data_IF_863887699312
#
_entry.id   IF_863887699312
#
_cell.length_a   1.000
_cell.length_b   1.000
_cell.length_c   1.000
_cell.angle_alpha   90.00
_cell.angle_beta   90.00
_cell.angle_gamma   90.00
#
_symmetry.space_group_name_H-M   'P 1'
#
loop_
_entity.id
_entity.type
_entity.pdbx_description
1 polymer ?
#
# COMPACT_ATOMS: atom_id res chain seq x y z
N UNK A 1 -1.27 -13.04 14.04
CA UNK A 1 0.43 -13.00 14.02
C UNK A 1 1.11 -12.07 14.78
N UNK A 2 1.92 -12.39 15.82
CA UNK A 2 2.45 -11.49 16.64
C UNK A 2 3.65 -11.02 16.06
N UNK A 3 4.67 -12.22 15.09
CA UNK A 3 5.86 -12.03 14.69
C UNK A 3 6.26 -11.50 13.61
N UNK A 4 6.80 -10.63 13.75
CA UNK A 4 7.70 -10.11 12.58
C UNK A 4 8.24 -10.92 11.40
N UNK A 5 8.05 -10.96 10.19
CA UNK A 5 8.60 -11.52 8.89
C UNK A 5 9.98 -11.31 8.94
N UNK A 6 10.77 -12.14 8.11
CA UNK A 6 12.58 -11.96 8.19
C UNK A 6 12.82 -11.03 7.41
N UNK A 7 13.05 -9.89 7.43
CA UNK A 7 13.91 -8.84 6.18
C UNK A 7 14.91 -9.56 5.62
N UNK A 8 15.68 -10.06 6.34
CA UNK A 8 16.86 -10.81 5.87
C UNK A 8 16.80 -12.11 5.70
N UNK A 9 17.25 -12.80 4.58
CA UNK A 9 16.95 -14.30 4.59
C UNK A 9 17.87 -15.19 3.67
N UNK A 10 18.04 -15.96 4.04
CA UNK A 10 19.36 -16.63 3.04
C UNK A 10 19.34 -18.22 2.75
N UNK A 11 19.57 -18.54 2.25
CA UNK A 11 19.17 -19.85 0.87
C UNK A 11 20.53 -20.47 1.03
N UNK A 12 21.15 -21.39 1.51
CA UNK A 12 21.93 -22.22 1.36
C UNK A 12 22.15 -23.98 1.26
N UNK A 13 22.59 -24.48 0.99
CA UNK A 13 22.76 -26.34 0.95
C UNK A 13 23.49 -26.89 1.79
N UNK A 14 24.19 -25.70 2.20
CA UNK A 14 25.29 -26.32 2.82
C UNK A 14 25.16 -25.42 4.42
N UNK A 15 25.29 -26.52 5.50
CA UNK A 15 24.94 -25.98 6.89
C UNK A 15 25.83 -25.04 7.25
N UNK A 16 26.92 -25.25 7.01
CA UNK A 16 28.11 -24.17 7.98
C UNK A 16 28.44 -23.07 6.88
N UNK A 17 27.84 -22.65 5.29
CA UNK A 17 27.89 -21.30 4.35
C UNK A 17 26.88 -20.70 5.01
N UNK A 18 25.58 -21.74 5.52
CA UNK A 18 24.32 -20.85 5.83
C UNK A 18 24.50 -19.97 7.37
N UNK A 19 25.06 -20.96 8.27
CA UNK A 19 25.63 -20.52 9.66
C UNK A 19 26.37 -19.32 9.59
N UNK A 20 27.66 -19.17 8.84
CA UNK A 20 28.26 -17.79 8.49
C UNK A 20 27.41 -16.96 8.78
N UNK A 21 26.88 -16.87 6.94
CA UNK A 21 25.88 -15.63 7.08
C UNK A 21 25.20 -15.19 8.31
N UNK A 22 24.17 -15.95 8.73
CA UNK A 22 23.05 -16.40 9.60
C UNK A 22 24.26 -15.77 10.74
N UNK A 23 25.04 -16.06 11.48
CA UNK A 23 25.65 -15.60 12.79
C UNK A 23 26.16 -13.85 12.52
N UNK A 24 27.26 -14.08 11.24
CA UNK A 24 27.08 -12.55 10.76
C UNK A 24 25.95 -11.48 11.40
N UNK A 25 24.94 -11.78 10.90
CA UNK A 25 23.74 -10.91 11.18
C UNK A 25 23.35 -10.59 12.67
N UNK A 26 23.86 -12.02 13.27
CA UNK A 26 23.12 -11.98 14.66
C UNK A 26 24.32 -10.98 15.38
N UNK A 27 25.50 -11.06 14.95
CA UNK A 27 26.77 -10.16 15.91
C UNK A 27 26.04 -8.66 15.22
N UNK A 28 25.56 -8.36 14.80
CA UNK A 28 25.10 -7.36 13.44
C UNK A 28 23.82 -6.20 14.26
N UNK A 29 23.10 -7.14 15.34
CA UNK A 29 21.83 -7.17 16.34
C UNK A 29 20.96 -7.13 15.15
N UNK A 30 20.66 -7.87 13.85
CA UNK A 30 19.57 -7.90 13.02
C UNK A 30 19.36 -9.36 13.18
N UNK A 31 17.67 -9.14 13.12
CA UNK A 31 17.27 -10.96 12.52
C UNK A 31 17.25 -11.40 11.11
N UNK A 32 17.74 -12.64 10.89
CA UNK A 32 18.17 -13.08 9.84
C UNK A 32 17.55 -14.69 10.08
N UNK A 33 16.70 -14.92 8.82
CA UNK A 33 16.41 -16.29 8.57
C UNK A 33 17.40 -17.29 7.81
N UNK A 34 17.54 -18.02 8.10
CA UNK A 34 18.71 -19.04 7.76
C UNK A 34 17.55 -20.61 7.13
N UNK A 35 17.75 -20.72 5.47
CA UNK A 35 16.81 -22.05 5.25
C UNK A 35 17.79 -22.83 4.76
N UNK A 36 17.93 -23.74 5.26
CA UNK A 36 18.84 -25.15 4.47
C UNK A 36 17.97 -25.58 3.24
N UNK A 37 18.57 -25.49 2.18
CA UNK A 37 18.24 -26.01 0.82
C UNK A 37 18.24 -27.32 0.67
N UNK A 38 16.80 -28.01 0.64
CA UNK A 38 17.50 -29.35 0.49
C UNK A 38 15.77 -30.11 -0.86
N UNK A 39 16.63 -30.25 -1.80
CA UNK A 39 15.85 -30.60 -3.35
C UNK A 39 14.81 -31.66 -2.93
N UNK A 40 14.73 -32.50 -1.72
CA UNK A 40 13.85 -33.38 -1.42
C UNK A 40 12.37 -32.67 -0.55
N UNK A 41 12.69 -31.29 -0.09
CA UNK A 41 11.51 -30.73 0.83
C UNK A 41 11.27 -29.34 -0.17
N UNK A 42 9.99 -28.99 -0.02
CA UNK A 42 9.36 -27.94 -0.62
C UNK A 42 10.10 -26.85 0.21
N UNK A 43 10.35 -25.62 -0.25
CA UNK A 43 10.50 -23.99 0.73
C UNK A 43 9.17 -23.80 1.11
N UNK A 44 8.98 -22.99 2.42
CA UNK A 44 7.82 -22.69 3.15
C UNK A 44 7.89 -21.24 2.72
N UNK A 45 6.81 -20.90 1.99
CA UNK A 45 6.50 -18.97 1.46
C UNK A 45 6.53 -18.44 2.70
N UNK A 46 6.36 -18.91 3.84
CA UNK A 46 5.98 -17.93 4.65
C UNK A 46 6.89 -17.58 5.37
N UNK A 47 8.23 -18.38 4.95
CA UNK A 47 9.52 -17.86 5.53
C UNK A 47 9.84 -16.72 4.94
N UNK A 48 9.56 -15.98 3.43
CA UNK A 48 10.06 -15.55 2.15
C UNK A 48 8.89 -14.11 2.66
N UNK A 49 7.94 -13.84 3.22
CA UNK A 49 6.75 -12.89 3.56
C UNK A 49 7.46 -11.77 3.67
N UNK A 50 7.54 -10.68 2.98
CA UNK A 50 8.14 -9.48 3.51
C UNK A 50 9.53 -9.33 3.16
N UNK A 51 10.49 -9.87 3.05
CA UNK A 51 11.69 -10.58 2.82
C UNK A 51 12.36 -9.01 1.59
N UNK A 52 13.81 -8.55 2.08
CA UNK A 52 14.08 -7.18 1.39
C UNK A 52 15.36 -7.53 1.07
N UNK A 53 16.75 -8.93 1.67
CA UNK A 53 17.07 -8.71 1.12
C UNK A 53 17.28 -10.14 1.36
N UNK A 54 17.68 -10.98 0.00
CA UNK A 54 17.46 -12.11 -0.28
C UNK A 54 19.19 -13.09 -0.25
N UNK A 55 19.33 -13.57 0.21
CA UNK A 55 20.88 -14.12 0.09
C UNK A 55 20.96 -15.73 -0.76
N UNK A 56 21.33 -15.68 -1.67
CA UNK A 56 20.83 -17.25 -2.34
C UNK A 56 22.48 -17.79 -2.87
N UNK A 57 22.39 -18.62 -2.36
CA UNK A 57 24.09 -19.91 -3.18
C UNK A 57 23.25 -19.67 -4.36
N UNK A 58 24.21 -20.01 -5.48
CA UNK A 58 23.89 -20.09 -7.04
C UNK A 58 24.06 -21.54 -7.33
N UNK A 59 24.80 -22.49 -6.38
CA UNK A 59 25.28 -23.67 -6.75
C UNK A 59 24.12 -24.44 -5.59
N UNK A 60 22.77 -24.27 -5.21
CA UNK A 60 21.98 -25.12 -4.11
C UNK A 60 21.91 -26.48 -4.43
N UNK A 61 22.52 -27.30 -5.85
CA UNK A 61 22.23 -28.64 -6.40
C UNK A 61 23.70 -29.46 -6.36
N UNK A 62 24.58 -29.48 -5.09
CA UNK A 62 25.89 -30.14 -5.64
C UNK A 62 25.77 -31.54 -5.97
N UNK A 63 26.20 -32.03 -7.60
CA UNK A 63 26.44 -33.36 -7.54
C UNK A 63 27.00 -33.79 -9.04
N UNK A 64 26.77 -31.96 -9.94
CA UNK A 64 27.15 -32.67 -11.16
C UNK A 64 27.88 -31.44 -11.27
N UNK A 65 29.12 -31.59 -11.98
CA UNK A 65 29.89 -30.50 -12.62
C UNK A 65 28.94 -30.27 -13.95
N UNK A 66 27.80 -29.49 -14.01
CA UNK A 66 26.91 -29.16 -14.64
C UNK A 66 27.84 -27.72 -15.62
N UNK A 67 28.89 -27.93 -16.47
CA UNK A 67 28.90 -27.10 -16.97
C UNK A 67 27.80 -26.18 -17.42
N UNK A 68 26.38 -26.75 -17.75
CA UNK A 68 25.49 -25.91 -17.43
C UNK A 68 24.62 -25.02 -16.79
N UNK A 69 25.22 -23.54 -16.62
CA UNK A 69 25.32 -22.30 -15.72
C UNK A 69 23.87 -22.19 -15.65
N UNK A 70 22.95 -22.51 -17.13
CA UNK A 70 21.49 -22.55 -16.57
C UNK A 70 20.38 -22.92 -15.54
N UNK A 71 20.68 -23.93 -15.69
CA UNK A 71 20.21 -24.98 -14.80
C UNK A 71 20.09 -24.34 -13.64
N UNK A 72 20.85 -23.67 -12.64
CA UNK A 72 21.64 -22.84 -11.30
C UNK A 72 20.42 -22.00 -11.87
N UNK A 73 20.06 -20.93 -12.48
CA UNK A 73 19.62 -19.94 -12.61
C UNK A 73 18.02 -20.01 -12.84
N UNK A 74 17.38 -21.33 -13.54
CA UNK A 74 16.11 -21.52 -13.48
C UNK A 74 15.59 -22.05 -12.28
N UNK A 75 16.75 -22.88 -11.86
CA UNK A 75 16.06 -23.60 -10.08
C UNK A 75 15.64 -21.98 -9.40
N UNK A 76 16.59 -21.07 -9.63
CA UNK A 76 16.07 -19.72 -8.84
C UNK A 76 15.86 -18.86 -8.88
N UNK A 77 15.20 -18.91 -10.25
CA UNK A 77 14.02 -18.58 -10.90
C UNK A 77 12.70 -18.87 -10.12
N UNK A 78 12.36 -20.58 -10.43
CA UNK A 78 11.22 -21.26 -9.71
C UNK A 78 11.32 -20.92 -8.43
N UNK A 79 12.53 -20.82 -7.61
CA UNK A 79 12.60 -20.58 -5.88
C UNK A 79 11.89 -19.24 -6.00
N UNK A 80 12.25 -18.25 -6.64
CA UNK A 80 11.58 -16.68 -6.26
C UNK A 80 10.26 -16.74 -7.02
N UNK A 81 9.69 -17.19 -7.94
CA UNK A 81 8.12 -17.14 -8.61
C UNK A 81 7.57 -18.13 -7.61
N UNK A 82 8.09 -19.37 -6.98
CA UNK A 82 6.81 -19.72 -5.90
C UNK A 82 6.98 -19.25 -4.79
N UNK A 83 7.90 -18.85 -4.78
CA UNK A 83 8.10 -18.43 -2.84
C UNK A 83 8.25 -16.67 -2.05
N UNK A 84 8.18 -16.03 -3.29
CA UNK A 84 7.66 -14.50 -3.26
C UNK A 84 6.47 -14.07 -3.66
N UNK A 85 6.28 -13.63 -2.08
CA UNK A 85 4.69 -13.43 -1.74
C UNK A 85 4.12 -12.03 -3.39
N UNK A 86 2.75 -12.24 -3.86
CA UNK A 86 2.69 -10.58 -4.56
C UNK A 86 2.48 -9.88 -3.62
N UNK A 87 2.29 -9.57 -2.25
CA UNK A 87 2.13 -8.28 -1.11
C UNK A 87 3.49 -9.10 -0.83
N UNK A 88 4.45 -9.06 -0.96
CA UNK A 88 5.69 -9.54 -0.44
C UNK A 88 6.28 -7.88 -0.67
N UNK A 89 6.26 -7.09 -1.48
CA UNK A 89 6.77 -5.79 -1.56
C UNK A 89 8.42 -6.16 -2.14
N UNK A 90 9.47 -5.19 -2.65
CA UNK A 90 10.52 -5.10 -3.57
C UNK A 90 11.38 -5.85 -2.44
N UNK A 91 12.56 -6.25 -3.12
CA UNK A 91 13.25 -6.85 -2.78
C UNK A 91 14.42 -6.73 -3.78
N UNK A 92 15.85 -7.34 -3.01
CA UNK A 92 17.22 -7.63 -3.49
C UNK A 92 17.31 -8.85 -3.43
N UNK A 93 18.13 -9.61 -4.51
CA UNK A 93 18.28 -10.58 -4.71
C UNK A 93 20.51 -10.33 -4.66
N UNK A 94 20.80 -11.20 -3.70
CA UNK A 94 22.36 -11.69 -3.44
C UNK A 94 22.75 -12.62 -3.27
N UNK A 95 23.56 -12.80 -4.70
CA UNK A 95 24.42 -13.74 -4.68
C UNK A 95 25.51 -14.28 -3.94
N UNK A 96 25.35 -15.51 -2.87
CA UNK A 96 26.45 -15.91 -2.17
C UNK A 96 27.33 -17.15 -3.32
N UNK A 97 28.23 -16.46 -3.40
CA UNK A 97 28.95 -17.57 -4.59
C UNK A 97 30.29 -17.24 -4.83
N UNK A 98 31.05 -18.51 -4.77
CA UNK A 98 32.83 -18.38 -5.33
C UNK A 98 33.10 -17.84 -6.95
N UNK A 99 31.74 -16.92 -7.42
CA UNK A 99 31.85 -16.77 -9.15
C UNK A 99 30.96 -15.64 -9.32
N UNK A 100 31.53 -14.34 -8.72
CA UNK A 100 31.04 -12.92 -8.64
C UNK A 100 30.67 -13.06 -10.05
N UNK A 101 31.34 -12.98 -11.25
CA UNK A 101 31.09 -12.74 -12.92
C UNK A 101 29.35 -13.43 -13.30
N UNK A 102 29.22 -14.91 -12.61
CA UNK A 102 27.70 -15.27 -12.65
C UNK A 102 26.89 -14.39 -12.56
N UNK A 103 27.12 -13.24 -11.30
CA UNK A 103 25.72 -12.51 -11.01
C UNK A 103 25.06 -11.79 -12.20
N UNK A 104 25.72 -11.44 -12.86
CA UNK A 104 25.44 -10.55 -14.08
C UNK A 104 24.58 -11.31 -15.36
N UNK A 105 25.39 -12.89 -15.47
CA UNK A 105 24.33 -13.58 -16.44
C UNK A 105 22.88 -13.88 -15.75
N UNK A 106 22.97 -14.31 -13.94
CA UNK A 106 21.85 -14.67 -13.54
C UNK A 106 20.72 -13.83 -13.73
N UNK A 107 21.39 -12.29 -13.74
CA UNK A 107 20.29 -10.77 -13.89
C UNK A 107 19.94 -11.40 -15.20
N UNK A 108 20.39 -11.27 -16.33
CA UNK A 108 19.61 -11.00 -17.66
C UNK A 108 19.18 -12.54 -17.99
N UNK A 109 19.29 -13.82 -16.61
CA UNK A 109 18.53 -15.01 -17.17
C UNK A 109 17.13 -14.49 -16.54
N UNK A 110 17.18 -13.80 -15.00
CA UNK A 110 15.90 -13.07 -14.65
C UNK A 110 15.03 -12.36 -15.17
N UNK A 111 15.70 -11.53 -15.59
CA UNK A 111 14.70 -10.81 -16.64
C UNK A 111 13.79 -10.81 -17.94
N UNK A 112 14.50 -12.07 -18.48
CA UNK A 112 13.91 -12.28 -19.87
C UNK A 112 13.27 -13.69 -19.10
N UNK A 113 13.14 -14.42 -18.06
CA UNK A 113 12.78 -15.77 -17.97
C UNK A 113 11.48 -15.87 -17.07
N UNK A 114 11.59 -14.52 -15.81
CA UNK A 114 10.84 -14.57 -14.68
C UNK A 114 9.19 -14.73 -15.82
N UNK A 115 7.86 -15.40 -15.29
CA UNK A 115 6.65 -15.49 -15.74
C UNK A 115 6.34 -13.90 -15.72
N UNK A 116 5.41 -13.33 -16.76
CA UNK A 116 4.84 -12.34 -16.71
C UNK A 116 3.56 -12.14 -16.00
N UNK A 117 3.16 -13.02 -15.56
CA UNK A 117 2.17 -13.56 -14.74
C UNK A 117 2.62 -13.20 -13.09
N UNK A 118 3.79 -13.55 -12.84
CA UNK A 118 4.34 -13.23 -11.19
C UNK A 118 5.48 -12.19 -11.36
N UNK A 119 5.36 -10.84 -11.40
CA UNK A 119 6.33 -10.04 -11.79
C UNK A 119 6.78 -9.15 -10.33
N UNK A 120 6.42 -9.67 -9.55
CA UNK A 120 6.66 -9.48 -8.12
C UNK A 120 7.57 -10.53 -7.60
N UNK A 121 7.98 -11.27 -8.07
CA UNK A 121 9.09 -12.18 -7.87
C UNK A 121 10.35 -11.71 -8.69
N UNK A 122 10.30 -10.86 -9.30
CA UNK A 122 11.69 -9.93 -9.99
C UNK A 122 12.46 -9.27 -8.65
N UNK A 123 13.31 -9.38 -8.56
CA UNK A 123 14.30 -8.87 -7.47
C UNK A 123 14.38 -7.05 -8.38
N UNK A 124 14.50 -6.01 -7.65
CA UNK A 124 15.03 -4.55 -7.68
C UNK A 124 16.23 -5.20 -8.44
N UNK A 125 17.65 -5.48 -7.78
CA UNK A 125 18.48 -5.82 -8.24
C UNK A 125 19.35 -6.95 -7.34
N UNK A 126 20.02 -7.59 -8.75
CA UNK A 126 20.86 -8.97 -8.10
C UNK A 126 22.49 -8.28 -8.42
N UNK A 127 22.72 -8.72 -6.57
CA UNK A 127 24.01 -7.90 -6.43
C UNK A 127 24.88 -9.46 -5.90
N UNK A 128 26.32 -9.22 -5.80
CA UNK A 128 27.05 -10.44 -5.71
C UNK A 128 27.78 -10.30 -4.61
N UNK A 129 28.46 -11.41 -3.76
CA UNK A 129 29.00 -11.33 -2.51
C UNK A 129 29.78 -12.91 -2.77
N UNK A 130 31.17 -13.19 -2.87
CA UNK A 130 32.57 -13.77 -3.10
C UNK A 130 32.31 -14.40 -1.47
N UNK A 131 31.88 -15.76 -1.29
CA UNK A 131 32.05 -16.32 -0.19
C UNK A 131 33.67 -16.18 0.43
N UNK A 132 34.51 -16.30 -0.69
CA UNK A 132 35.79 -16.31 -0.20
C UNK A 132 36.77 -15.24 0.80
N UNK A 133 36.17 -14.02 0.20
CA UNK A 133 36.28 -12.58 0.90
C UNK A 133 35.83 -12.89 2.67
N UNK A 134 34.74 -13.64 2.94
CA UNK A 134 34.36 -13.05 4.12
C UNK A 134 34.19 -14.84 5.01
N UNK A 135 33.79 -15.97 4.67
CA UNK A 135 34.40 -17.02 4.93
C UNK A 135 35.34 -18.34 4.34
N UNK A 136 35.87 -19.06 5.16
CA UNK A 136 36.94 -20.28 4.91
C UNK A 136 35.45 -21.32 4.34
N UNK A 137 35.58 -21.33 3.01
CA UNK A 137 34.31 -22.01 2.27
C UNK A 137 34.47 -23.49 2.73
N UNK A 138 35.43 -23.88 3.04
CA UNK A 138 35.53 -25.64 3.72
C UNK A 138 35.04 -25.81 5.15
N UNK A 139 35.24 -24.75 5.70
CA UNK A 139 34.37 -24.68 7.45
C UNK A 139 33.67 -24.00 7.56
N UNK A 140 33.47 -23.27 6.94
CA UNK A 140 32.52 -21.62 7.27
C UNK A 140 32.78 -21.10 8.26
N UNK A 141 34.18 -20.69 8.39
CA UNK A 141 35.02 -20.05 10.04
C UNK A 141 34.91 -18.71 9.00
N UNK A 142 34.21 -17.51 9.70
CA UNK A 142 33.99 -16.53 9.29
C UNK A 142 35.24 -15.89 9.95
N UNK A 143 35.60 -14.47 8.64
CA UNK A 143 37.47 -14.05 8.80
C UNK A 143 36.87 -12.84 9.22
N UNK A 144 36.06 -11.59 9.00
CA UNK A 144 35.56 -10.83 9.72
C UNK A 144 34.02 -10.02 9.27
N UNK A 145 33.49 -10.36 9.94
CA UNK A 145 31.99 -9.95 10.52
C UNK A 145 31.38 -8.29 9.84
N UNK A 146 32.74 -7.62 10.04
CA UNK A 146 32.22 -6.08 10.22
C UNK A 146 32.42 -5.71 8.74
N UNK A 147 33.77 -6.87 7.97
CA UNK A 147 34.06 -6.82 6.25
C UNK A 147 32.92 -7.15 6.03
N UNK A 148 31.76 -7.92 6.18
CA UNK A 148 30.40 -8.46 5.40
C UNK A 148 29.36 -7.55 5.75
N UNK A 149 29.73 -6.85 6.99
CA UNK A 149 28.38 -5.88 6.86
C UNK A 149 28.68 -4.90 6.55
N UNK A 150 29.77 -4.17 5.96
CA UNK A 150 30.15 -2.98 4.70
C UNK A 150 29.73 -3.60 3.28
N UNK A 151 30.44 -4.62 2.93
CA UNK A 151 30.20 -4.98 1.67
C UNK A 151 28.55 -5.44 1.37
N UNK A 152 27.03 -6.22 2.38
CA UNK A 152 26.37 -5.79 2.17
C UNK A 152 25.76 -4.45 2.27
N UNK A 153 26.19 -3.70 3.11
CA UNK A 153 25.93 -2.10 3.39
C UNK A 153 25.98 -1.28 1.91
N UNK A 154 27.50 -1.59 1.30
CA UNK A 154 27.25 -1.21 0.50
C UNK A 154 27.01 -1.52 -0.92
N UNK A 155 26.43 -2.79 -0.83
CA UNK A 155 25.52 -3.44 -2.11
C UNK A 155 24.01 -2.67 -2.12
N UNK A 156 23.59 -2.79 -1.04
CA UNK A 156 22.26 -2.13 -0.85
C UNK A 156 22.32 -0.45 -0.97
N UNK A 157 23.48 0.48 -0.57
CA UNK A 157 23.47 1.53 -1.09
C UNK A 157 24.05 2.02 -2.65
N UNK A 158 24.33 1.16 -2.89
CA UNK A 158 24.55 1.19 -5.01
C UNK A 158 24.01 1.67 -5.40
N UNK A 159 22.80 1.20 -5.12
CA UNK A 159 21.13 1.52 -5.79
C UNK A 159 20.46 2.58 -4.85
N UNK A 160 20.61 4.16 -4.69
CA UNK A 160 20.08 5.05 -3.93
C UNK A 160 18.34 4.74 -3.68
N UNK A 161 17.55 4.44 -4.68
CA UNK A 161 15.90 4.21 -4.49
C UNK A 161 16.03 3.22 -3.88
N UNK A 162 16.93 2.01 -4.11
CA UNK A 162 16.23 0.72 -2.95
C UNK A 162 17.03 1.17 -1.44
N UNK A 163 18.03 1.63 -1.51
CA UNK A 163 18.67 2.07 -0.15
C UNK A 163 18.00 2.83 0.29
N UNK A 164 17.41 4.07 -0.27
CA UNK A 164 16.02 5.18 -0.07
C UNK A 164 14.98 4.25 0.76
N UNK A 165 14.09 3.63 0.28
CA UNK A 165 12.82 2.58 0.33
C UNK A 165 13.06 1.64 1.41
N UNK A 166 14.37 1.04 1.64
CA UNK A 166 14.79 0.12 2.68
C UNK A 166 15.23 0.93 4.21
N UNK A 167 15.50 2.22 3.58
CA UNK A 167 15.85 2.91 4.89
C UNK A 167 14.18 3.73 5.58
N UNK A 168 13.37 4.27 4.35
CA UNK A 168 12.24 4.56 5.07
C UNK A 168 11.63 3.44 5.90
N UNK A 169 11.34 1.89 5.67
CA UNK A 169 10.70 0.69 6.04
C UNK A 169 11.51 1.22 8.23
N UNK A 170 13.11 1.16 7.94
CA UNK A 170 13.63 1.09 9.10
C UNK A 170 13.12 1.99 10.05
N UNK A 171 13.31 3.63 9.59
CA UNK A 171 12.96 4.41 10.01
C UNK A 171 10.78 4.46 10.45
N UNK A 172 10.17 4.01 9.85
CA UNK A 172 9.33 3.85 10.24
C UNK A 172 9.19 2.91 11.33
N UNK A 173 9.75 1.66 11.65
CA UNK A 173 10.34 0.63 12.82
C UNK A 173 10.51 1.41 14.02
N UNK A 174 11.43 2.27 13.89
CA UNK A 174 11.90 3.00 14.92
C UNK A 174 11.23 4.41 15.53
N UNK A 175 10.33 5.01 14.63
CA UNK A 175 9.35 5.93 14.95
C UNK A 175 8.38 5.06 15.70
N UNK A 176 7.74 3.83 15.69
CA UNK A 176 6.74 2.84 15.91
C UNK A 176 7.61 2.46 16.97
N UNK A 177 8.58 1.77 17.32
CA UNK A 177 9.53 1.46 18.32
C UNK A 177 9.33 2.72 19.61
N UNK A 178 9.84 3.84 19.08
CA UNK A 178 9.78 5.22 20.21
C UNK A 178 8.40 5.54 20.07
N UNK A 179 7.23 5.61 19.75
CA UNK A 179 6.36 5.93 19.96
C UNK A 179 5.22 4.86 21.03
N UNK A 180 6.04 3.74 21.14
CA UNK A 180 5.83 2.89 22.35
C UNK A 180 6.05 3.02 23.18
N UNK A 181 7.62 3.14 23.06
CA UNK A 181 8.53 3.64 24.78
C UNK A 181 8.10 5.04 25.13
N UNK A 182 7.77 5.97 24.60
CA UNK A 182 6.75 7.48 24.95
C UNK A 182 5.70 6.48 25.62
N UNK A 183 5.01 6.19 25.22
CA UNK A 183 3.72 5.38 25.78
C UNK A 183 4.02 5.14 27.08
N UNK A 184 4.76 4.25 27.36
CA UNK A 184 5.33 3.27 28.71
C UNK A 184 5.68 4.75 29.61
N UNK A 185 6.17 6.07 29.16
CA UNK A 185 6.55 6.83 30.29
C UNK A 185 5.31 7.43 30.70
N UNK A 186 4.33 7.32 30.06
CA UNK A 186 3.10 7.87 30.79
C UNK A 186 2.67 6.83 32.15
N UNK A 187 2.98 5.78 31.95
CA UNK A 187 2.78 5.28 32.69
C UNK A 187 3.88 5.56 34.72
N UNK A 188 3.17 5.75 35.81
CA UNK A 188 3.94 6.21 36.62
C UNK A 188 5.05 5.52 37.31
N UNK A 189 6.29 6.02 37.34
CA UNK A 189 7.63 4.85 37.94
C UNK A 189 7.29 3.63 39.00
N UNK A 190 6.53 4.08 39.53
CA UNK A 190 6.01 3.23 40.83
C UNK A 190 4.91 2.33 40.81
N UNK A 191 4.47 2.10 39.38
CA UNK A 191 3.65 1.43 38.79
C UNK A 191 4.22 0.17 37.88
N UNK A 192 5.10 0.93 37.55
CA UNK A 192 6.23 -0.21 36.26
C UNK A 192 6.82 -1.49 36.54
N UNK A 193 5.82 -2.17 38.23
CA UNK A 193 6.39 -3.38 38.29
C UNK A 193 5.52 -4.49 37.92
N UNK A 194 5.63 -5.50 37.73
CA UNK A 194 4.77 -6.88 37.50
C UNK A 194 3.61 -7.00 37.60
N UNK A 195 2.84 -6.90 38.76
CA UNK A 195 2.07 -6.81 39.89
C UNK A 195 0.94 -5.33 39.28
N UNK A 196 1.28 -4.81 38.96
CA UNK A 196 0.25 -3.28 38.54
C UNK A 196 0.70 -2.99 37.09
N UNK A 197 1.59 -3.39 36.85
CA UNK A 197 2.24 -2.64 35.01
C UNK A 197 1.21 -2.60 34.21
N UNK A 198 0.22 -3.77 33.90
CA UNK A 198 -0.41 -4.59 33.15
C UNK A 198 -2.07 -3.43 33.32
N UNK A 199 -2.05 -3.14 34.36
CA UNK A 199 -3.84 -2.10 34.37
C UNK A 199 -3.56 -1.23 34.16
N UNK A 200 -2.22 -0.33 34.94
CA UNK A 200 -1.64 0.99 34.40
C UNK A 200 -1.31 1.13 33.22
N UNK A 201 -1.11 0.40 32.01
CA UNK A 201 -0.97 0.59 31.21
C UNK A 201 -2.19 0.29 30.13
N UNK A 202 -3.41 -0.37 30.68
CA UNK A 202 -4.33 -0.41 30.10
C UNK A 202 -5.29 0.65 30.26
N UNK A 203 -5.08 1.46 31.52
CA UNK A 203 -5.39 2.60 32.32
C UNK A 203 -5.24 4.07 30.81
N UNK A 204 -3.71 3.99 30.44
CA UNK A 204 -3.33 4.74 29.79
C UNK A 204 -4.41 4.22 28.10
N UNK A 205 -4.05 3.31 27.57
CA UNK A 205 -4.78 2.78 26.19
C UNK A 205 -5.89 3.43 26.45
N UNK A 206 -6.67 2.93 27.18
CA UNK A 206 -8.21 3.43 27.43
C UNK A 206 -8.32 4.57 27.59
N UNK A 207 -7.82 5.82 28.26
CA UNK A 207 -7.62 6.94 27.91
C UNK A 207 -7.76 7.37 26.71
N UNK A 208 -6.64 6.78 25.88
CA UNK A 208 -5.81 7.32 24.51
C UNK A 208 -7.49 6.91 23.65
N UNK A 209 -7.66 6.12 23.81
CA UNK A 209 -8.48 5.66 23.08
C UNK A 209 -10.42 6.37 23.22
N UNK A 210 -10.51 6.62 24.62
CA UNK A 210 -11.53 7.45 24.75
C UNK A 210 -12.01 8.80 24.33
N UNK A 211 -10.59 9.32 24.31
CA UNK A 211 -10.07 10.94 24.17
C UNK A 211 -10.13 11.23 22.78
N UNK A 212 -10.00 9.99 21.93
CA UNK A 212 -9.95 10.07 20.44
C UNK A 212 -11.11 9.91 20.05
N UNK A 213 -12.16 9.10 20.29
CA UNK A 213 -13.22 8.61 19.27
C UNK A 213 -14.05 9.07 20.27
N UNK A 214 -14.64 9.08 21.95
CA UNK A 214 -15.17 8.69 22.58
C UNK A 214 -15.97 8.00 23.24
N UNK A 215 -16.57 7.76 24.36
CA UNK A 215 -16.47 6.36 25.28
C UNK A 215 -17.76 5.19 23.81
N UNK A 216 -18.55 6.31 23.62
CA UNK A 216 -19.58 5.33 23.21
C UNK A 216 -19.07 4.49 21.66
N UNK A 217 -17.85 4.66 21.06
CA UNK A 217 -17.32 4.59 19.69
C UNK A 217 -16.03 3.29 20.06
N UNK A 218 -15.49 3.02 21.57
CA UNK A 218 -14.34 2.47 21.60
C UNK A 218 -14.82 1.18 21.77
N UNK A 219 -16.04 0.77 22.50
CA UNK A 219 -16.79 -0.54 22.15
C UNK A 219 -16.73 -1.17 21.15
N UNK A 220 -17.23 -0.40 19.46
CA UNK A 220 -17.52 -0.63 18.66
C UNK A 220 -16.16 -1.59 18.03
N UNK A 221 -15.20 -0.60 18.48
CA UNK A 221 -14.03 -1.28 17.75
C UNK A 221 -12.75 -0.47 18.25
N UNK A 222 -12.45 -1.60 19.55
CA UNK A 222 -11.25 -1.13 20.20
C UNK A 222 -10.09 -0.88 19.60
N UNK A 223 -9.70 -1.65 18.71
CA UNK A 223 -8.41 -1.51 17.43
C UNK A 223 -8.34 -0.08 16.50
N UNK A 224 -9.91 0.09 15.88
CA UNK A 224 -10.32 1.27 15.39
C UNK A 224 -9.68 2.30 15.98
N UNK A 225 -9.95 2.57 17.82
CA UNK A 225 -10.41 3.90 18.35
C UNK A 225 -9.04 3.86 19.11
N UNK A 226 -7.95 2.69 19.60
CA UNK A 226 -6.81 3.27 19.57
C UNK A 226 -5.72 3.35 18.37
N UNK A 227 -5.64 2.78 17.36
CA UNK A 227 -5.21 3.38 16.17
C UNK A 227 -5.44 4.51 15.92
N UNK A 228 -7.07 5.17 15.93
CA UNK A 228 -6.84 6.42 16.05
C UNK A 228 -6.39 7.35 16.68
N UNK A 229 -5.71 7.10 18.03
CA UNK A 229 -4.99 7.69 18.43
C UNK A 229 -3.56 7.94 18.10
N UNK A 230 -2.71 6.37 18.05
CA UNK A 230 -1.73 6.44 17.57
C UNK A 230 -1.26 7.18 16.47
N UNK A 231 -2.15 6.88 15.33
CA UNK A 231 -2.03 7.08 13.94
C UNK A 231 -1.24 8.49 14.00
N UNK A 232 -1.82 10.10 14.47
CA UNK A 232 -1.31 11.04 14.12
C UNK A 232 0.04 11.22 15.08
N UNK A 233 0.45 10.30 16.20
CA UNK A 233 1.71 10.69 16.60
C UNK A 233 2.86 9.89 15.72
N UNK A 234 2.60 8.70 15.25
CA UNK A 234 3.29 7.86 14.60
C UNK A 234 3.44 8.71 13.08
N UNK A 235 2.54 9.33 12.85
CA UNK A 235 2.95 10.13 11.15
C UNK A 235 3.48 11.07 11.59
N UNK A 236 3.25 12.13 12.85
CA UNK A 236 4.14 13.40 12.96
C UNK A 236 5.90 12.79 13.16
N UNK A 237 6.00 11.57 14.09
CA UNK A 237 7.29 11.08 14.08
C UNK A 237 8.00 10.51 13.27
N UNK A 238 7.51 9.70 12.21
CA UNK A 238 8.53 9.32 10.84
C UNK A 238 8.60 10.88 10.07
N UNK A 239 7.71 12.15 10.57
CA UNK A 239 8.00 13.19 9.48
C UNK A 239 9.10 13.91 10.21
N UNK A 240 8.75 14.02 11.02
CA UNK A 240 9.79 14.98 12.19
C UNK A 240 10.74 14.16 12.89
N UNK A 241 11.33 12.96 12.65
CA UNK A 241 12.47 12.35 13.34
C UNK A 241 13.59 13.06 13.04
N UNK A 242 14.66 12.73 13.72
CA UNK A 242 16.02 13.75 13.72
C UNK A 242 16.72 12.70 12.44
N UNK A 243 17.19 12.75 11.47
CA UNK A 243 17.46 12.09 10.59
C UNK A 243 19.12 12.44 10.13
N UNK A 244 19.66 11.79 10.24
CA UNK A 244 21.59 11.63 9.87
C UNK A 244 21.76 12.65 8.45
N UNK A 245 22.21 13.06 8.32
CA UNK A 245 23.43 13.82 7.22
C UNK A 245 23.43 13.40 6.17
N UNK A 246 23.86 11.67 6.10
CA UNK A 246 24.00 10.61 5.33
C UNK A 246 22.61 10.31 4.76
N UNK A 247 21.56 10.05 5.51
CA UNK A 247 20.51 9.66 5.22
C UNK A 247 19.96 10.90 4.60
N UNK A 248 20.04 12.24 4.51
CA UNK A 248 19.49 13.05 3.87
C UNK A 248 19.84 13.15 2.53
N UNK A 249 21.37 12.78 2.24
CA UNK A 249 22.28 13.01 1.51
C UNK A 249 21.36 11.53 0.71
N UNK A 250 20.83 10.39 0.52
CA UNK A 250 20.51 9.49 0.30
C UNK A 250 19.89 9.73 -0.56
N UNK A 251 18.31 10.49 0.23
CA UNK A 251 17.21 10.56 -0.88
C UNK A 251 17.09 12.10 -1.78
N UNK A 252 18.35 12.83 -1.83
CA UNK A 252 18.56 13.86 -3.04
C UNK A 252 19.15 12.92 -3.84
N UNK A 253 19.82 11.82 -3.61
CA UNK A 253 20.63 10.40 -4.96
C UNK A 253 19.61 9.99 -5.42
N UNK A 254 18.40 9.56 -4.66
CA UNK A 254 17.10 8.43 -4.57
C UNK A 254 16.05 9.20 -5.69
N UNK A 255 15.70 10.46 -5.42
CA UNK A 255 14.79 11.41 -6.14
C UNK A 255 15.41 12.58 -6.24
N UNK A 256 15.61 12.62 -7.91
CA UNK A 256 16.50 13.52 -9.24
C UNK A 256 16.10 13.99 -9.73
N UNK A 257 14.88 13.66 -10.27
CA UNK A 257 13.99 14.11 -11.54
C UNK A 257 13.07 14.98 -11.06
N UNK A 258 12.75 15.47 -9.49
CA UNK A 258 11.58 16.36 -9.44
C UNK A 258 11.58 17.86 -10.01
N UNK A 259 12.91 18.48 -10.32
CA UNK A 259 12.61 19.23 -10.73
C UNK A 259 13.01 19.13 -12.44
N UNK A 260 13.63 18.20 -12.75
CA UNK A 260 13.47 17.74 -14.31
C UNK A 260 12.42 17.98 -15.40
N UNK A 261 12.37 19.24 -16.43
CA UNK A 261 11.37 20.07 -17.23
C UNK A 261 11.47 18.87 -18.33
N UNK A 262 12.15 17.56 -18.08
CA UNK A 262 11.65 17.13 -19.63
C UNK A 262 11.05 15.35 -18.95
N UNK A 263 10.97 15.62 -17.40
CA UNK A 263 9.85 14.62 -16.89
C UNK A 263 8.05 14.98 -17.61
N UNK A 264 7.89 14.41 -18.55
CA UNK A 264 6.71 14.13 -18.86
C UNK A 264 5.39 14.08 -18.43
N UNK A 265 4.65 14.63 -18.12
CA UNK A 265 3.41 14.05 -17.57
C UNK A 265 2.55 12.82 -17.44
N UNK A 266 2.53 12.61 -15.99
CA UNK A 266 2.35 11.06 -16.29
C UNK A 266 1.04 10.20 -16.80
N UNK A 267 1.44 9.75 -17.62
CA UNK A 267 0.19 9.16 -18.51
C UNK A 267 -1.30 8.85 -17.76
N UNK A 268 -2.59 8.68 -18.33
CA UNK A 268 -3.68 8.33 -17.63
C UNK A 268 -3.56 7.03 -16.70
N UNK A 269 -2.78 5.97 -17.00
CA UNK A 269 -2.21 4.83 -17.02
C UNK A 269 -1.56 5.06 -15.32
N UNK A 270 -0.35 5.37 -15.43
CA UNK A 270 0.69 5.37 -14.30
C UNK A 270 0.16 7.02 -13.34
N UNK A 271 -0.75 7.85 -13.68
CA UNK A 271 -1.90 8.80 -12.70
C UNK A 271 -2.51 7.65 -12.01
N UNK A 272 -3.38 7.30 -12.46
CA UNK A 272 -4.75 6.43 -12.44
C UNK A 272 -4.09 5.18 -11.15
N UNK A 273 -3.11 4.74 -11.25
CA UNK A 273 -2.21 3.60 -10.52
C UNK A 273 -1.53 4.56 -9.15
N UNK A 274 -0.88 5.77 -8.99
CA UNK A 274 -0.78 6.46 -8.52
C UNK A 274 -1.94 7.19 -7.28
N UNK A 275 -2.40 7.70 -8.20
CA UNK A 275 -3.87 8.08 -7.55
C UNK A 275 -5.01 7.08 -6.66
N UNK A 276 -5.16 5.44 -7.11
CA UNK A 276 -5.43 4.63 -6.61
C UNK A 276 -5.05 4.49 -5.56
N UNK A 277 -3.31 4.05 -4.88
CA UNK A 277 -2.51 4.27 -4.24
C UNK A 277 -2.73 4.61 -2.51
N UNK A 278 -2.80 6.50 -3.52
CA UNK A 278 -3.06 7.52 -2.37
C UNK A 278 -4.44 8.14 -1.96
N UNK A 279 -5.51 7.73 -2.80
CA UNK A 279 -6.64 8.22 -2.87
C UNK A 279 -7.55 7.51 -2.76
N UNK A 280 -7.69 5.62 -2.93
CA UNK A 280 -8.35 4.49 -2.72
C UNK A 280 -8.28 3.45 -1.77
N UNK A 281 -9.69 2.86 -1.06
CA UNK A 281 -9.15 1.77 -0.54
C UNK A 281 -9.87 0.93 -1.18
N UNK A 282 -9.55 -0.56 -1.71
CA UNK A 282 -10.18 -1.74 -2.43
C UNK A 282 -10.48 -3.06 -1.29
N UNK A 283 -11.82 -3.29 -1.48
CA UNK A 283 -12.13 -4.14 -0.81
C UNK A 283 -10.99 -5.79 -1.04
N UNK A 284 -10.89 -6.43 0.42
CA UNK A 284 -9.82 -7.69 0.24
C UNK A 284 -8.57 -7.14 0.66
N UNK A 285 -7.96 -6.33 0.37
CA UNK A 285 -7.06 -5.80 1.36
C UNK A 285 -7.44 -4.73 2.31
N UNK A 286 -8.28 -3.89 2.32
CA UNK A 286 -8.98 -3.13 3.65
C UNK A 286 -10.71 -3.76 3.76
N UNK A 287 -10.97 -3.88 5.28
CA UNK A 287 -12.39 -3.71 5.73
C UNK A 287 -13.16 -2.38 4.94
N UNK A 288 -14.21 -2.52 4.38
CA UNK A 288 -14.60 -1.42 4.07
C UNK A 288 -16.58 -1.95 4.15
N UNK A 289 -16.83 -1.16 4.70
CA UNK A 289 -18.62 -1.02 4.86
C UNK A 289 -19.32 -0.03 3.46
N UNK A 290 -20.58 -0.45 3.22
CA UNK A 290 -21.20 0.34 2.51
C UNK A 290 -21.44 1.60 3.23
N UNK A 291 -21.20 1.44 4.34
CA UNK A 291 -22.01 2.90 5.24
C UNK A 291 -20.79 3.76 5.42
N UNK A 292 -19.38 3.28 5.31
CA UNK A 292 -18.38 3.93 5.63
C UNK A 292 -18.09 5.43 4.50
N UNK A 293 -17.71 6.38 5.33
CA UNK A 293 -17.43 7.48 4.44
C UNK A 293 -16.58 7.36 3.39
N UNK A 294 -17.03 7.51 2.47
CA UNK A 294 -16.15 7.52 0.96
C UNK A 294 -16.72 6.57 0.13
N UNK A 295 -17.53 5.40 0.80
CA UNK A 295 -17.72 4.51 0.26
C UNK A 295 -18.23 4.74 -1.31
N UNK A 296 -17.94 3.95 -2.10
CA UNK A 296 -18.77 3.73 -3.65
C UNK A 296 -19.08 2.80 -3.92
N UNK A 297 -20.48 2.80 -3.79
CA UNK A 297 -21.55 1.66 -3.74
C UNK A 297 -21.76 1.47 -5.12
N UNK A 298 -22.21 0.31 -5.96
CA UNK A 298 -23.09 -0.44 -7.29
C UNK A 298 -24.50 0.37 -6.91
N UNK A 299 -25.27 1.07 -8.13
CA UNK A 299 -26.36 1.29 -7.95
C UNK A 299 -26.76 0.17 -8.54
N UNK A 300 -28.00 -0.31 -7.54
CA UNK A 300 -29.00 -1.22 -8.20
C UNK A 300 -29.35 -1.24 -9.63
N UNK A 301 -29.05 -2.44 -9.93
CA UNK A 301 -29.37 -2.67 -11.25
C UNK A 301 -31.15 -2.15 -12.25
N UNK A 302 -31.88 -2.70 -10.78
CA UNK A 302 -33.53 -2.62 -11.06
C UNK A 302 -33.78 -1.34 -10.80
N UNK A 303 -33.17 -0.50 -10.39
CA UNK A 303 -33.35 0.95 -10.24
C UNK A 303 -32.27 1.80 -11.52
N UNK A 304 -30.92 1.55 -11.73
CA UNK A 304 -30.61 1.98 -13.00
C UNK A 304 -31.51 2.11 -14.59
N UNK A 305 -32.12 0.66 -14.63
CA UNK A 305 -32.38 0.11 -16.28
C UNK A 305 -33.80 0.70 -15.54
N UNK A 306 -34.39 1.34 -14.99
CA UNK A 306 -35.87 1.60 -14.74
C UNK A 306 -36.11 3.30 -14.75
N UNK A 307 -36.72 3.91 -15.99
CA UNK A 307 -36.52 5.26 -15.79
C UNK A 307 -37.88 5.86 -14.68
N UNK A 308 -38.70 4.87 -14.54
CA UNK A 308 -39.48 4.93 -13.20
C UNK A 308 -38.94 5.38 -12.03
N UNK A 309 -38.35 3.98 -12.21
CA UNK A 309 -37.17 4.29 -10.51
C UNK A 309 -36.15 5.30 -10.48
N UNK A 310 -35.57 5.40 -11.82
CA UNK A 310 -34.85 6.78 -11.46
C UNK A 310 -35.90 8.32 -11.57
N UNK A 311 -36.70 8.71 -12.36
CA UNK A 311 -37.87 9.55 -12.04
C UNK A 311 -37.92 9.64 -10.43
N UNK A 312 -38.03 8.58 -9.53
CA UNK A 312 -38.86 8.36 -8.55
C UNK A 312 -37.53 9.12 -7.32
N UNK A 313 -36.17 8.69 -7.68
CA UNK A 313 -34.99 8.88 -7.14
C UNK A 313 -34.30 10.05 -7.16
N UNK A 314 -33.80 10.30 -8.36
CA UNK A 314 -33.07 11.34 -8.99
C UNK A 314 -33.94 12.70 -10.38
N UNK A 315 -35.31 12.38 -10.15
CA UNK A 315 -35.55 12.98 -11.06
C UNK A 315 -35.61 13.08 -12.54
N UNK A 316 -35.36 11.97 -13.48
CA UNK A 316 -34.40 11.62 -14.78
C UNK A 316 -34.71 10.50 -15.08
N UNK A 317 -34.48 10.22 -16.50
CA UNK A 317 -34.40 8.93 -16.90
C UNK A 317 -33.17 8.78 -17.36
N UNK A 318 -32.79 7.30 -17.75
CA UNK A 318 -31.23 7.07 -18.10
C UNK A 318 -30.91 7.82 -19.22
N UNK A 319 -31.24 8.00 -20.22
CA UNK A 319 -30.86 8.91 -20.90
C UNK A 319 -30.84 10.35 -21.07
N UNK A 320 -31.95 11.40 -19.98
CA UNK A 320 -31.19 12.28 -19.77
C UNK A 320 -30.39 12.49 -18.58
N UNK A 321 -29.63 11.65 -17.74
CA UNK A 321 -28.91 11.49 -16.83
C UNK A 321 -27.46 11.54 -17.23
N UNK A 322 -27.33 10.70 -18.70
CA UNK A 322 -26.35 10.33 -19.16
C UNK A 322 -25.99 11.30 -20.25
N UNK A 323 -26.78 11.92 -21.04
CA UNK A 323 -26.38 12.65 -22.47
C UNK A 323 -26.80 14.04 -22.10
N UNK A 324 -27.68 14.94 -20.97
CA UNK A 324 -28.12 15.66 -20.48
C UNK A 324 -27.48 16.28 -19.25
N UNK A 325 -27.66 15.33 -18.77
CA UNK A 325 -26.26 15.30 -17.11
C UNK A 325 -25.04 15.15 -17.34
N UNK A 326 -24.50 14.15 -17.56
CA UNK A 326 -23.12 13.83 -17.70
C UNK A 326 -22.40 13.61 -19.00
N UNK A 327 -23.43 14.31 -20.12
CA UNK A 327 -22.93 14.80 -21.73
C UNK A 327 -22.10 14.07 -21.85
N UNK A 328 -22.63 12.52 -21.66
CA UNK A 328 -22.44 11.10 -22.43
C UNK A 328 -22.55 11.01 -24.14
N UNK A 329 -22.10 10.29 -24.81
CA UNK A 329 -22.66 10.38 -26.31
C UNK A 329 -23.17 9.03 -25.91
N UNK A 330 -24.11 8.50 -26.78
CA UNK A 330 -25.43 7.10 -27.34
C UNK A 330 -24.40 6.56 -27.32
N UNK A 331 -23.48 6.23 -28.51
CA UNK A 331 -22.04 5.04 -28.62
C UNK A 331 -21.41 4.64 -27.41
N UNK A 332 -21.06 5.69 -26.22
CA UNK A 332 -20.33 5.19 -24.91
C UNK A 332 -21.40 5.23 -23.85
N UNK A 333 -22.84 4.89 -23.88
CA UNK A 333 -23.64 4.60 -22.85
C UNK A 333 -23.37 3.10 -21.94
N UNK A 334 -22.75 2.40 -22.70
CA UNK A 334 -22.67 1.16 -22.07
C UNK A 334 -21.17 0.90 -21.87
N UNK A 335 -20.31 2.37 -21.79
CA UNK A 335 -19.04 2.19 -21.24
C UNK A 335 -19.10 2.22 -19.81
N UNK A 336 -20.25 3.60 -19.74
CA UNK A 336 -20.12 3.95 -18.22
C UNK A 336 -20.97 3.12 -17.14
N UNK A 337 -20.79 3.18 -15.65
CA UNK A 337 -21.43 2.45 -14.71
C UNK A 337 -21.55 3.40 -13.64
N UNK A 338 -22.46 3.48 -13.23
CA UNK A 338 -23.33 4.02 -12.55
C UNK A 338 -22.84 3.40 -10.87
N UNK A 339 -22.38 4.51 -9.64
CA UNK A 339 -22.20 4.35 -8.86
C UNK A 339 -22.71 5.44 -7.97
N UNK A 340 -23.05 5.03 -6.47
CA UNK A 340 -23.76 6.10 -5.31
C UNK A 340 -22.00 6.35 -4.51
N UNK A 341 -22.09 7.85 -4.48
CA UNK A 341 -20.64 7.90 -2.83
C UNK A 341 -21.46 8.38 -2.06
N UNK A 342 -21.04 7.75 -0.82
CA UNK A 342 -21.36 8.34 0.52
C UNK A 342 -20.77 9.50 1.11
N UNK A 343 -21.32 10.32 1.48
CA UNK A 343 -21.11 11.88 1.53
C UNK A 343 -21.57 12.02 2.76
N UNK A 344 -21.35 13.47 3.53
CA UNK A 344 -22.02 13.95 4.83
C UNK A 344 -20.55 14.39 5.51
N UNK A 345 -20.88 14.99 6.85
CA UNK A 345 -20.03 15.66 7.70
C UNK A 345 -19.23 14.74 8.17
N UNK A 346 -17.60 14.73 8.39
CA UNK A 346 -16.62 14.06 9.36
C UNK A 346 -17.00 13.81 10.38
N UNK A 347 -17.63 14.69 11.03
CA UNK A 347 -18.04 14.54 12.63
C UNK A 347 -19.49 13.84 12.85
N UNK A 348 -20.18 13.55 12.15
CA UNK A 348 -21.52 13.33 12.07
C UNK A 348 -20.69 11.62 11.72
N UNK A 349 -20.45 11.27 10.76
CA UNK A 349 -19.43 9.72 10.60
C UNK A 349 -18.87 9.18 12.15
N UNK A 350 -17.82 10.19 12.84
CA UNK A 350 -17.11 9.91 13.80
C UNK A 350 -18.20 9.77 14.60
N UNK A 351 -19.10 10.64 15.30
CA UNK A 351 -20.16 10.20 16.46
C UNK A 351 -21.34 9.56 16.27
N UNK A 352 -21.13 9.02 14.95
CA UNK A 352 -22.34 7.97 14.51
C UNK A 352 -23.50 8.19 14.67
N UNK A 353 -23.96 9.50 14.63
CA UNK A 353 -25.37 10.30 14.56
C UNK A 353 -26.21 10.06 14.23
N UNK A 354 -27.91 9.39 14.57
CA UNK A 354 -28.57 8.50 13.97
C UNK A 354 -29.30 9.53 13.00
N UNK A 355 -29.21 9.19 11.94
CA UNK A 355 -29.47 9.78 10.84
C UNK A 355 -29.53 9.34 9.23
N UNK A 356 -30.44 9.51 8.37
CA UNK A 356 -30.07 9.04 7.10
C UNK A 356 -28.91 9.34 6.57
N UNK A 357 -27.98 8.52 5.51
CA UNK A 357 -26.75 8.42 4.88
C UNK A 357 -27.24 8.94 3.77
N UNK A 358 -26.75 10.22 3.58
CA UNK A 358 -26.24 10.79 1.87
C UNK A 358 -25.36 9.97 0.96
N UNK A 359 -25.72 9.82 -0.15
CA UNK A 359 -25.32 9.41 -1.14
C UNK A 359 -25.54 10.31 -2.06
N UNK A 360 -24.39 10.40 -3.33
CA UNK A 360 -24.48 11.34 -4.58
C UNK A 360 -24.29 10.31 -5.47
N UNK A 361 -25.17 10.34 -6.82
CA UNK A 361 -25.09 9.58 -8.08
C UNK A 361 -23.85 9.90 -8.58
N UNK A 362 -23.11 8.94 -8.73
CA UNK A 362 -21.65 9.51 -10.11
C UNK A 362 -21.33 8.16 -11.08
N UNK A 363 -21.00 8.32 -11.98
CA UNK A 363 -20.46 7.67 -12.83
C UNK A 363 -18.92 7.02 -12.93
N UNK A 364 -18.59 6.11 -13.37
CA UNK A 364 -17.49 5.79 -13.77
C UNK A 364 -17.32 6.09 -15.05
N UNK A 365 -16.15 6.78 -15.62
CA UNK A 365 -16.35 7.20 -17.42
C UNK A 365 -15.13 6.98 -17.50
N UNK A 366 -14.47 6.26 -18.61
CA UNK A 366 -12.98 6.05 -19.33
C UNK A 366 -12.37 7.06 -19.54
N UNK A 367 -10.87 7.08 -18.73
CA UNK A 367 -10.49 9.03 -18.78
C UNK A 367 -10.20 9.28 -20.04
N UNK A 368 -10.41 8.66 -21.33
CA UNK A 368 -9.91 9.01 -22.73
C UNK A 368 -10.74 9.27 -23.35
N UNK A 369 -12.53 8.98 -22.23
CA UNK A 369 -13.59 9.14 -23.21
C UNK A 369 -14.13 10.83 -23.31
N UNK A 370 -14.24 10.95 -24.82
CA UNK A 370 -15.03 12.38 -25.24
C UNK A 370 -16.03 12.77 -24.84
N UNK A 371 -16.35 13.72 -23.96
CA UNK A 371 -18.00 14.69 -23.87
C UNK A 371 -18.50 14.91 -25.09
N UNK A 372 -19.80 14.87 -25.03
CA UNK A 372 -20.55 15.73 -26.00
C UNK A 372 -20.27 17.45 -26.12
N UNK A 373 -20.49 18.01 -24.74
CA UNK A 373 -20.31 19.10 -24.20
C UNK A 373 -19.38 19.36 -23.08
N UNK A 374 -19.19 20.14 -22.61
CA UNK A 374 -18.50 20.55 -20.81
C UNK A 374 -19.77 20.09 -20.12
N UNK A 375 -18.77 19.22 -18.77
CA UNK A 375 -19.52 19.00 -17.51
C UNK A 375 -20.37 20.17 -17.20
N UNK A 376 -21.42 20.19 -16.23
CA UNK A 376 -21.92 20.96 -15.69
C UNK A 376 -21.48 21.60 -14.73
N UNK A 377 -21.72 22.58 -14.28
CA UNK A 377 -20.75 23.29 -12.75
C UNK A 377 -21.35 22.37 -11.45
N UNK A 378 -22.18 21.31 -11.53
CA UNK A 378 -22.75 20.73 -10.11
C UNK A 378 -21.86 19.47 -10.32
N UNK A 379 -20.92 19.09 -11.66
CA UNK A 379 -20.49 17.48 -11.87
C UNK A 379 -18.85 18.00 -11.50
N UNK A 380 -18.51 17.14 -9.72
CA UNK A 380 -16.97 17.11 -9.70
C UNK A 380 -16.18 16.05 -10.19
N UNK A 381 -15.02 15.92 -10.69
CA UNK A 381 -14.39 14.99 -11.42
C UNK A 381 -13.33 14.89 -10.60
N UNK A 382 -12.82 12.91 -10.26
CA UNK A 382 -11.64 12.55 -9.57
C UNK A 382 -10.63 12.93 -10.28
N UNK A 383 -9.21 12.49 -10.02
CA UNK A 383 -8.23 12.44 -10.83
C UNK A 383 -8.44 10.68 -11.75
N UNK A 384 -7.32 10.83 -12.63
CA UNK A 384 -7.65 9.73 -13.41
C UNK A 384 -7.49 8.37 -12.25
N UNK A 385 -7.93 7.25 -11.86
CA UNK A 385 -7.74 6.20 -11.20
C UNK A 385 -7.80 4.18 -11.88
N UNK A 386 -7.20 3.82 -11.84
CA UNK A 386 -6.92 2.16 -12.00
C UNK A 386 -7.68 1.40 -10.83
N UNK A 387 -8.17 0.19 -11.02
CA UNK A 387 -8.61 -0.49 -10.11
C UNK A 387 -8.14 -1.75 -10.19
N UNK A 388 -7.41 -2.88 -9.27
CA UNK A 388 -7.22 -3.94 -9.98
C UNK A 388 -8.20 -5.11 -10.61
N UNK A 389 -7.43 -5.39 -11.76
CA UNK A 389 -8.15 -6.55 -12.70
C UNK A 389 -9.12 -5.50 -13.87
N UNK A 390 -9.16 -3.86 -13.64
CA UNK A 390 -9.08 -3.54 -14.88
C UNK A 390 -8.53 -2.97 -15.89
N UNK A 391 -8.11 -3.14 -17.24
CA UNK A 391 -7.37 -2.90 -18.13
C UNK A 391 -7.03 -1.31 -18.20
N UNK A 392 -8.05 -0.71 -17.63
CA UNK A 392 -8.07 0.72 -18.83
C UNK A 392 -8.34 1.82 -17.40
N UNK A 393 -8.02 3.44 -17.90
CA UNK A 393 -7.82 4.28 -16.66
C UNK A 393 -9.14 4.68 -16.88
N UNK A 394 -9.86 5.14 -15.16
CA UNK A 394 -11.30 5.36 -15.37
C UNK A 394 -10.99 6.93 -14.53
N UNK A 395 -12.17 7.86 -14.39
CA UNK A 395 -12.72 8.88 -13.45
C UNK A 395 -13.73 8.74 -12.89
N UNK A 396 -13.81 8.94 -11.88
CA UNK A 396 -15.36 8.89 -11.36
C UNK A 396 -15.74 10.36 -11.27
N UNK A 397 -16.90 10.56 -12.14
CA UNK A 397 -17.66 11.76 -12.35
C UNK A 397 -19.28 11.93 -10.99
N UNK A 398 -19.08 12.98 -10.56
CA UNK A 398 -19.96 12.83 -9.36
C UNK A 398 -20.97 13.89 -9.39
N UNK A 399 -22.33 13.82 -9.81
CA UNK A 399 -22.90 15.00 -9.82
C UNK A 399 -23.89 15.46 -8.19
N UNK A 400 -23.67 16.59 -7.84
CA UNK A 400 -24.03 16.86 -6.98
C UNK A 400 -25.42 17.22 -6.53
N UNK A 401 -26.23 17.21 -8.00
CA UNK A 401 -27.71 17.87 -8.15
C UNK A 401 -28.60 16.41 -7.30
N UNK A 402 -27.78 15.18 -7.82
CA UNK A 402 -28.57 13.96 -7.31
C UNK A 402 -28.17 13.32 -6.23
N UNK A 403 -28.69 13.43 -5.17
CA UNK A 403 -28.82 12.67 -3.92
C UNK A 403 -29.63 11.45 -3.95
N UNK A 404 -29.49 10.22 -3.04
CA UNK A 404 -30.10 9.42 -2.42
C UNK A 404 -29.84 9.41 -1.10
N UNK A 405 -30.93 10.03 -0.42
CA UNK A 405 -30.95 9.52 1.33
C UNK A 405 -31.66 8.49 1.85
N UNK A 406 -30.91 7.44 2.71
CA UNK A 406 -31.41 6.17 2.84
C UNK A 406 -31.47 5.89 4.27
N UNK A 407 -31.92 5.39 5.28
CA UNK A 407 -31.29 4.99 6.54
C UNK A 407 -30.28 3.47 6.72
N UNK A 408 -29.04 3.86 7.48
CA UNK A 408 -27.90 2.93 7.48
C UNK A 408 -27.99 1.21 6.91
N UNK A 409 -29.42 0.93 7.55
CA UNK A 409 -29.69 -0.66 8.23
C UNK A 409 -30.09 -0.82 6.12
N UNK A 410 -30.52 0.13 5.60
CA UNK A 410 -31.18 -0.45 3.96
C UNK A 410 -29.62 -0.25 3.45
N UNK A 411 -28.52 0.26 3.43
CA UNK A 411 -27.44 0.56 2.72
C UNK A 411 -26.35 -0.84 3.83
N UNK A 412 -26.50 -2.00 4.47
CA UNK A 412 -25.42 -2.32 4.43
C UNK A 412 -25.16 -3.47 3.75
N UNK A 413 -26.37 -3.97 3.45
CA UNK A 413 -26.35 -4.72 1.92
C UNK A 413 -25.61 -4.30 0.50
N UNK A 414 -25.36 -3.30 0.34
CA UNK A 414 -25.27 -2.77 -0.56
C UNK A 414 -23.27 -3.46 -1.04
N UNK A 415 -23.66 -3.89 -2.42
CA UNK A 415 -22.42 -4.09 -3.06
C UNK A 415 -21.28 -2.66 -3.09
N UNK A 416 -19.91 -3.38 -2.53
CA UNK A 416 -18.92 -1.62 -2.35
C UNK A 416 -18.43 -1.77 -3.72
N UNK A 417 -17.62 -1.35 -4.17
CA UNK A 417 -16.65 -1.48 -4.91
C UNK A 417 -15.24 -1.10 -4.91
N UNK A 418 -15.04 0.44 -4.09
CA UNK A 418 -14.26 0.86 -3.38
C UNK A 418 -14.51 1.97 -2.31
N UNK A 419 -13.63 2.51 -1.14
CA UNK A 419 -13.74 3.92 -0.73
C UNK A 419 -12.63 5.00 -0.79
N UNK A 420 -13.18 6.07 -0.99
CA UNK A 420 -12.34 7.64 -1.34
C UNK A 420 -11.63 7.50 0.00
N UNK A 421 -10.27 7.85 0.26
CA UNK A 421 -9.79 8.47 1.52
C UNK A 421 -10.08 9.79 1.31
N UNK A 422 -9.87 10.29 2.96
CA UNK A 422 -10.31 11.54 3.25
C UNK A 422 -9.75 12.76 2.33
N UNK A 423 -8.62 13.01 1.84
CA UNK A 423 -8.22 13.90 1.13
C UNK A 423 -9.13 14.24 -0.33
N UNK A 424 -9.33 13.19 -1.15
CA UNK A 424 -10.22 13.02 -2.49
C UNK A 424 -11.87 13.36 -1.92
N UNK A 425 -12.42 12.80 -0.69
CA UNK A 425 -13.31 12.67 -0.46
C UNK A 425 -13.49 14.49 0.08
N UNK A 426 -12.81 14.87 1.18
CA UNK A 426 -12.62 16.27 0.90
C UNK A 426 -13.07 17.17 0.06
N UNK A 427 -12.27 16.94 -1.10
CA UNK A 427 -12.40 17.86 -2.81
C UNK A 427 -13.84 17.80 -3.06
N UNK A 428 -14.21 16.34 -2.84
CA UNK A 428 -15.86 16.12 -3.25
C UNK A 428 -16.58 16.89 -2.55
N UNK A 429 -16.38 17.01 -1.07
CA UNK A 429 -17.29 17.36 -0.34
C UNK A 429 -17.19 19.19 0.00
N UNK A 430 -15.97 19.60 -0.34
CA UNK A 430 -15.92 21.36 -0.93
C UNK A 430 -16.10 21.69 -2.00
N UNK A 431 -16.60 20.58 -3.34
CA UNK A 431 -17.24 21.12 -3.98
C UNK A 431 -18.33 21.12 -4.43
N UNK A 432 -19.01 19.96 -3.53
CA UNK A 432 -20.68 19.96 -3.26
C UNK A 432 -20.96 21.32 -2.32
N UNK A 433 -20.81 21.33 -1.12
CA UNK A 433 -20.84 22.48 -0.68
C UNK A 433 -20.52 23.59 -1.25
N UNK A 434 -19.55 23.98 -1.91
CA UNK A 434 -19.50 25.30 -2.66
C UNK A 434 -20.64 25.37 -3.28
N UNK A 435 -21.18 24.44 -4.27
CA UNK A 435 -22.40 24.15 -5.37
C UNK A 435 -23.68 24.72 -4.63
N UNK A 436 -23.84 23.62 -3.48
CA UNK A 436 -24.77 23.92 -2.74
C UNK A 436 -25.14 25.41 -1.76
N UNK A 437 -24.28 25.99 -1.29
CA UNK A 437 -24.27 27.21 -0.92
C UNK A 437 -24.60 28.07 -1.95
N UNK A 438 -24.84 28.59 -3.05
CA UNK A 438 -24.68 29.42 -4.21
C UNK A 438 -26.16 30.28 -3.76
N UNK A 439 -26.11 31.41 -3.76
CA UNK A 439 -27.57 31.42 -3.13
C UNK A 439 -28.60 32.01 -4.82
N UNK A 440 -28.19 31.68 -5.43
CA UNK A 440 -29.02 31.87 -7.16
C UNK A 440 -28.51 33.48 -7.94
N UNK A 441 -29.49 33.69 -8.16
CA UNK A 441 -29.43 34.86 -8.89
C UNK A 441 -30.13 35.83 -7.60
N UNK A 442 -29.31 36.36 -6.89
CA UNK A 442 -30.38 37.47 -5.57
C UNK A 442 -29.79 39.17 -6.54
N UNK A 443 -30.78 39.35 -7.11
CA UNK A 443 -31.39 40.77 -7.52
C UNK A 443 -32.45 41.00 -6.09
N UNK A 444 -31.96 42.08 -5.49
CA UNK A 444 -33.00 43.21 -4.76
C UNK A 444 -33.39 44.18 -5.47
N UNK A 445 -34.86 44.71 -5.40
CA UNK A 445 -35.23 45.84 -6.63
C UNK A 445 -34.90 46.57 -5.38
N UNK A 446 -33.33 47.91 -6.20
CA UNK A 446 -33.24 49.41 -5.91
C UNK A 446 -34.21 49.78 -6.36
N UNK A 447 -35.29 50.45 -5.82
CA UNK A 447 -35.93 51.33 -5.79
C UNK A 447 -34.91 53.35 -6.19
#
# INVERSE_FOLDING_TARGET
MIFSAPRFVVVDDRDHHLLAITRTFQLLGTPCMGIRYDPAQELKQDHFKGVRCLFMDLHLVDGQASTDQRRHYGLIASILEDNISRNGGPFILVVWTEHEHLSAELRDYLDQNIDAEKPHARPLAVLSLAKEKFINVGDGSIADPEELKRAVHDAVVANPQIAALLGWEADVLLAAGDTLAELLKLVPAAERVSASFPDALDTILSRLAREAVGRPNVEVNHRTAITTALAPILADRVLNQEVSAETAELWKKAVTRHNDDSLKDASNQEAGCVNRMLHVAVPGSETILATDWGAVVELSEDIWNSDDQLRQVFDGTRLELLEEEFKIKAADHDKCRPYLVRVGAACDYAQKRRGPLTYLLGLEIPADLKRSASAPAAEWKSPALVLDGTQSPFRLHVNVRFSLSRPAGACEAWKIRYRLREQLLMLLLSHSNGYTSRPGIVQLPSK
#
